data_IF_357723538309
#
_entry.id   IF_357723538309
#
_cell.length_a   1.000
_cell.length_b   1.000
_cell.length_c   1.000
_cell.angle_alpha   90.00
_cell.angle_beta   90.00
_cell.angle_gamma   90.00
#
_symmetry.space_group_name_H-M   'P 1'
#
loop_
_entity.id
_entity.type
_entity.pdbx_description
1 polymer ?
#
# COMPACT_ATOMS: atom_id res chain seq x y z
N UNK A 1 -28.34 23.36 57.54
CA UNK A 1 -28.02 21.73 57.94
C UNK A 1 -26.92 21.55 56.83
N UNK A 2 -26.30 21.19 57.50
CA UNK A 2 -24.52 20.76 56.78
C UNK A 2 -24.29 20.78 55.58
N UNK A 3 -23.39 21.99 55.59
CA UNK A 3 -21.45 21.73 55.21
C UNK A 3 -21.18 20.54 54.38
N UNK A 4 -20.29 21.81 53.79
CA UNK A 4 -18.79 22.06 53.67
C UNK A 4 -17.92 20.93 52.90
N UNK A 5 -17.10 21.52 51.96
CA UNK A 5 -15.76 21.61 52.27
C UNK A 5 -14.92 20.80 51.58
N UNK A 6 -14.18 20.33 51.41
CA UNK A 6 -12.93 19.36 50.62
C UNK A 6 -13.40 17.93 49.61
N UNK A 7 -13.09 18.15 48.23
CA UNK A 7 -11.20 18.31 48.39
C UNK A 7 -10.90 18.23 46.82
N UNK A 8 -10.94 19.51 46.75
CA UNK A 8 -8.93 19.68 46.12
C UNK A 8 -8.50 18.79 45.37
N UNK A 9 -8.51 18.58 44.08
CA UNK A 9 -7.43 18.00 43.47
C UNK A 9 -7.54 18.37 42.02
N UNK A 10 -6.99 18.91 41.21
CA UNK A 10 -5.76 18.98 40.95
C UNK A 10 -5.96 20.14 39.66
N UNK A 11 -5.58 21.98 39.74
CA UNK A 11 -5.35 22.32 39.00
C UNK A 11 -4.35 22.34 38.30
N UNK A 12 -3.72 21.57 36.92
CA UNK A 12 -2.16 22.55 36.56
C UNK A 12 -2.77 22.50 34.98
N UNK A 13 -3.25 23.78 34.72
CA UNK A 13 -2.45 25.06 34.54
C UNK A 13 -1.22 24.63 33.22
N UNK A 14 -2.28 24.57 31.69
CA UNK A 14 -1.46 24.53 30.52
C UNK A 14 -1.07 25.85 30.22
N UNK A 15 -0.34 26.33 30.55
CA UNK A 15 0.54 27.93 30.33
C UNK A 15 0.79 27.59 28.68
N UNK A 16 0.99 28.15 28.41
CA UNK A 16 1.26 28.39 26.79
C UNK A 16 2.13 29.46 27.22
N UNK A 17 3.25 29.11 27.61
CA UNK A 17 4.67 29.84 27.26
C UNK A 17 5.05 29.30 26.12
N UNK A 18 5.49 30.91 25.15
CA UNK A 18 6.34 30.87 24.20
C UNK A 18 7.72 30.49 24.73
N UNK A 19 8.14 29.34 23.85
CA UNK A 19 9.52 28.64 24.04
C UNK A 19 10.11 29.00 22.42
N UNK A 20 11.11 30.21 22.54
CA UNK A 20 11.81 30.49 21.39
C UNK A 20 12.82 29.20 20.60
N UNK A 21 12.70 28.82 20.03
CA UNK A 21 13.54 27.98 19.49
C UNK A 21 15.04 28.62 19.24
N UNK A 22 15.94 28.33 20.09
CA UNK A 22 16.99 28.73 20.03
C UNK A 22 17.68 27.17 18.85
N UNK A 23 18.61 27.25 17.87
CA UNK A 23 19.10 26.30 17.21
C UNK A 23 19.85 25.09 17.97
N UNK A 24 19.95 24.43 18.40
CA UNK A 24 21.00 23.46 18.94
C UNK A 24 20.16 21.52 18.03
N UNK A 25 22.03 21.17 17.39
CA UNK A 25 21.09 19.78 16.76
C UNK A 25 21.28 18.78 17.84
N UNK A 26 20.17 17.81 18.37
CA UNK A 26 20.15 16.73 19.25
C UNK A 26 19.23 16.24 18.17
N UNK A 27 19.61 14.93 18.02
CA UNK A 27 19.08 13.78 17.69
C UNK A 27 17.53 13.45 18.53
N UNK A 28 16.26 13.80 17.49
CA UNK A 28 15.05 13.44 18.04
C UNK A 28 14.99 12.03 18.97
N UNK A 29 15.58 11.49 20.04
CA UNK A 29 15.59 9.82 19.79
C UNK A 29 14.85 9.89 21.08
N UNK A 30 13.68 9.98 21.25
CA UNK A 30 13.24 9.53 22.58
C UNK A 30 11.91 10.39 22.41
N UNK A 31 11.14 10.11 21.26
CA UNK A 31 9.18 10.64 21.25
C UNK A 31 8.64 9.36 20.70
N UNK A 32 7.25 8.35 20.95
CA UNK A 32 6.68 7.88 20.31
C UNK A 32 5.95 8.41 19.25
N UNK A 33 6.20 7.69 18.43
CA UNK A 33 5.34 8.62 16.60
C UNK A 33 3.79 8.19 16.88
N UNK A 34 3.12 9.49 17.22
CA UNK A 34 1.73 9.17 17.02
C UNK A 34 1.24 9.45 15.51
N UNK A 35 0.20 8.59 14.92
CA UNK A 35 -0.18 8.96 13.77
C UNK A 35 -1.59 8.60 13.54
N UNK A 36 -2.30 9.27 12.70
CA UNK A 36 -3.51 8.61 12.29
C UNK A 36 -3.12 7.47 11.23
N UNK A 37 -4.46 6.87 11.27
CA UNK A 37 -4.75 5.43 10.96
C UNK A 37 -6.00 5.41 9.98
N UNK A 38 -6.13 5.34 8.70
CA UNK A 38 -7.19 4.91 8.18
C UNK A 38 -7.75 3.63 7.72
N UNK A 39 -9.08 3.21 9.03
CA UNK A 39 -9.75 1.66 8.56
C UNK A 39 -10.79 2.30 7.20
N UNK A 40 -11.31 1.41 6.31
CA UNK A 40 -11.95 1.29 5.47
C UNK A 40 -12.68 0.47 6.00
N UNK A 41 -14.49 0.41 5.60
CA UNK A 41 -15.24 -0.51 6.13
C UNK A 41 -15.40 -1.58 5.11
N UNK A 42 -14.81 -1.53 3.71
CA UNK A 42 -15.21 -2.29 2.67
C UNK A 42 -13.75 -2.29 1.87
N UNK A 43 -13.92 -3.37 1.75
CA UNK A 43 -12.41 -3.54 0.65
C UNK A 43 -12.29 -3.23 -0.81
N UNK A 44 -11.21 -2.91 -1.71
CA UNK A 44 -11.88 -2.94 -3.26
C UNK A 44 -11.27 -1.49 -3.54
N UNK A 45 -11.68 -1.54 -4.89
CA UNK A 45 -11.33 0.05 -5.48
C UNK A 45 -11.93 1.50 -5.39
N UNK A 46 -13.34 0.93 -4.50
CA UNK A 46 -13.70 1.82 -4.00
C UNK A 46 -13.12 2.59 -2.95
N UNK A 47 -11.98 2.42 -2.51
CA UNK A 47 -11.40 3.06 -1.56
C UNK A 47 -9.87 3.45 -2.19
N UNK A 48 -9.70 3.52 -3.29
CA UNK A 48 -8.21 4.11 -4.18
C UNK A 48 -7.66 4.96 -4.06
N UNK A 49 -9.01 6.09 -4.80
CA UNK A 49 -8.54 7.57 -4.34
C UNK A 49 -8.19 8.24 -2.63
N UNK A 50 -8.97 7.80 -1.85
CA UNK A 50 -8.52 8.06 -0.73
C UNK A 50 -7.03 7.27 0.11
N UNK A 51 -6.54 6.04 -0.37
CA UNK A 51 -5.93 5.56 -0.03
C UNK A 51 -4.86 6.46 -1.03
N UNK A 52 -4.26 7.36 -1.39
CA UNK A 52 -3.41 7.45 -2.68
C UNK A 52 -3.33 8.89 -1.82
N UNK A 53 -4.65 9.37 -1.67
CA UNK A 53 -4.71 11.07 -1.06
C UNK A 53 -3.66 10.83 0.51
N UNK A 54 -4.03 9.44 1.20
CA UNK A 54 -3.26 9.26 2.14
C UNK A 54 -1.48 9.12 2.64
N UNK A 55 -1.98 7.82 1.43
CA UNK A 55 -0.65 8.01 1.14
C UNK A 55 0.72 9.08 0.74
N UNK A 56 -0.08 10.32 -0.23
CA UNK A 56 0.59 11.39 -0.47
C UNK A 56 0.80 12.03 0.70
N UNK A 57 -0.13 12.12 1.94
CA UNK A 57 0.07 13.51 2.91
C UNK A 57 0.87 12.71 3.66
N UNK A 58 1.47 11.26 3.93
CA UNK A 58 2.29 10.95 4.72
C UNK A 58 3.62 10.72 4.12
N UNK A 59 3.66 10.55 2.81
CA UNK A 59 5.30 10.82 2.16
C UNK A 59 5.60 12.29 2.75
N UNK A 60 4.24 13.33 2.52
CA UNK A 60 4.98 14.78 2.64
C UNK A 60 5.16 14.92 3.82
N UNK A 61 4.43 14.62 5.22
CA UNK A 61 4.65 14.39 6.57
C UNK A 61 6.53 13.76 7.29
N UNK A 62 6.90 12.91 6.18
CA UNK A 62 7.73 11.95 6.89
C UNK A 62 8.95 12.46 5.84
N UNK A 63 8.70 13.07 4.49
CA UNK A 63 10.02 13.40 3.29
C UNK A 63 10.14 12.03 2.71
N UNK A 64 8.97 11.23 2.77
CA UNK A 64 9.43 9.79 2.18
C UNK A 64 9.51 10.53 0.41
N UNK A 65 10.25 9.62 -0.62
CA UNK A 65 10.73 10.65 -2.03
C UNK A 65 10.32 9.57 -2.97
N UNK A 66 9.49 7.89 -2.62
CA UNK A 66 9.74 6.88 -3.46
C UNK A 66 8.06 6.25 -2.70
N UNK A 67 6.99 6.45 -4.17
CA UNK A 67 5.78 5.24 -3.79
C UNK A 67 5.76 4.20 -4.77
N UNK A 68 5.45 2.94 -4.44
CA UNK A 68 5.55 1.48 -5.02
C UNK A 68 3.78 1.41 -4.99
N UNK A 69 3.17 1.19 -6.33
CA UNK A 69 1.72 1.15 -6.51
C UNK A 69 1.81 -0.41 -7.40
N UNK A 70 1.08 -0.96 -6.71
CA UNK A 70 0.26 -2.48 -7.21
C UNK A 70 -0.64 -1.73 -8.54
N UNK A 71 -0.12 -1.96 -9.49
CA UNK A 71 -1.61 -1.88 -10.82
C UNK A 71 -1.29 -2.51 -11.74
N UNK A 72 -1.91 -3.87 -12.05
CA UNK A 72 -2.38 -4.84 -12.58
C UNK A 72 -2.82 -4.43 -14.28
N UNK A 73 -3.27 -3.12 -14.36
CA UNK A 73 -3.99 -3.11 -15.75
C UNK A 73 -3.79 -1.59 -15.65
N UNK A 74 -3.27 -0.87 -14.96
CA UNK A 74 -2.77 0.52 -15.11
C UNK A 74 -3.28 1.52 -14.42
N UNK A 75 -4.74 1.26 -14.51
CA UNK A 75 -5.72 2.13 -13.80
C UNK A 75 -5.17 3.06 -12.48
N UNK A 76 -5.04 2.20 -11.43
CA UNK A 76 -4.61 2.59 -10.37
C UNK A 76 -3.44 3.67 -10.51
N UNK A 77 -2.34 3.29 -11.32
CA UNK A 77 -1.18 4.08 -11.90
C UNK A 77 -1.74 5.23 -12.16
N UNK A 78 -2.74 5.14 -13.19
CA UNK A 78 -2.55 6.65 -14.06
C UNK A 78 -3.63 7.71 -12.77
N UNK A 79 -4.30 7.11 -11.85
CA UNK A 79 -5.05 8.08 -10.57
C UNK A 79 -3.88 8.39 -9.68
N UNK A 80 -2.76 7.54 -9.37
CA UNK A 80 -1.87 8.09 -9.08
C UNK A 80 -0.74 9.16 -9.21
N UNK A 81 -0.66 8.95 -10.80
CA UNK A 81 0.47 9.98 -11.39
C UNK A 81 -0.84 11.30 -11.33
N UNK A 82 -1.50 11.28 -11.70
CA UNK A 82 -2.79 12.36 -11.32
C UNK A 82 -2.78 13.16 -10.23
N UNK A 83 -3.08 11.84 -9.06
CA UNK A 83 -2.85 12.64 -7.67
C UNK A 83 -1.39 12.92 -6.81
N UNK A 84 -0.27 12.44 -7.47
CA UNK A 84 1.21 13.18 -6.75
C UNK A 84 2.19 14.12 -7.87
N UNK A 85 1.51 14.53 -8.98
CA UNK A 85 1.90 15.14 -10.04
C UNK A 85 1.98 16.19 -8.57
N UNK A 86 3.40 16.83 -9.43
CA UNK A 86 4.23 18.24 -8.87
C UNK A 86 4.22 18.08 -7.84
N UNK A 87 4.28 16.93 -6.91
CA UNK A 87 5.03 16.69 -5.60
C UNK A 87 6.35 16.23 -5.48
N UNK A 88 7.12 16.03 -6.42
CA UNK A 88 8.29 15.73 -6.74
C UNK A 88 8.35 14.21 -6.28
N UNK A 89 7.69 13.78 -5.31
CA UNK A 89 7.56 12.35 -5.34
C UNK A 89 7.35 11.28 -6.46
N UNK A 90 8.48 10.42 -6.27
CA UNK A 90 8.35 9.47 -7.68
C UNK A 90 8.10 7.80 -7.43
N UNK A 91 7.13 8.09 -8.51
CA UNK A 91 6.37 6.91 -9.00
C UNK A 91 6.92 5.16 -9.25
N UNK A 92 7.33 4.22 -8.94
CA UNK A 92 6.93 2.50 -9.32
C UNK A 92 6.08 1.84 -9.15
N UNK A 93 5.08 1.94 -10.49
CA UNK A 93 4.67 0.91 -10.60
C UNK A 93 5.03 -0.36 -10.86
N UNK A 94 4.14 -1.45 -9.54
CA UNK A 94 4.63 -2.93 -10.06
C UNK A 94 2.96 -3.54 -10.65
N UNK A 95 3.26 -4.57 -11.74
CA UNK A 95 2.54 -5.32 -12.19
C UNK A 95 3.05 -6.12 -12.24
N UNK A 96 1.92 -7.74 -12.01
CA UNK A 96 2.22 -8.91 -12.05
C UNK A 96 2.49 -9.21 -13.93
N UNK A 97 3.17 -10.64 -14.05
CA UNK A 97 3.35 -11.02 -15.57
C UNK A 97 2.12 -11.13 -16.32
N UNK A 98 1.65 -11.28 -17.76
CA UNK A 98 0.71 -11.24 -18.45
C UNK A 98 -0.11 -12.50 -18.12
N UNK A 99 -1.15 -12.34 -17.70
CA UNK A 99 -1.97 -12.99 -17.24
C UNK A 99 -3.65 -12.60 -17.64
N UNK A 100 -4.56 -13.50 -16.79
CA UNK A 100 -5.79 -13.10 -16.54
C UNK A 100 -6.55 -13.24 -14.60
N UNK A 101 -7.26 -12.33 -14.64
CA UNK A 101 -8.26 -12.83 -13.59
C UNK A 101 -9.60 -12.78 -13.96
N UNK A 102 -10.09 -13.63 -13.01
CA UNK A 102 -11.44 -14.00 -12.71
C UNK A 102 -12.27 -12.67 -13.29
N UNK A 103 -13.63 -12.11 -13.51
CA UNK A 103 -14.58 -11.24 -12.84
C UNK A 103 -16.16 -11.62 -13.44
N UNK A 104 -17.01 -11.54 -13.54
CA UNK A 104 -18.76 -11.58 -13.33
C UNK A 104 -18.73 -11.79 -14.58
N UNK A 105 -18.27 -11.07 -15.73
CA UNK A 105 -18.40 -11.11 -17.48
C UNK A 105 -17.42 -11.97 -18.10
N UNK A 106 -16.16 -12.77 -17.36
CA UNK A 106 -15.43 -13.63 -18.20
C UNK A 106 -14.17 -12.76 -17.19
N UNK A 107 -12.98 -13.36 -17.92
CA UNK A 107 -11.56 -13.04 -17.82
C UNK A 107 -11.41 -11.39 -17.96
N UNK A 108 -10.60 -10.93 -17.01
CA UNK A 108 -9.71 -9.54 -17.09
C UNK A 108 -8.38 -9.66 -17.79
N UNK A 109 -8.14 -9.28 -18.75
CA UNK A 109 -6.74 -9.29 -18.80
C UNK A 109 -5.48 -8.39 -17.69
N UNK A 110 -4.41 -8.81 -17.02
CA UNK A 110 -3.64 -8.46 -16.55
C UNK A 110 -2.38 -8.32 -17.26
N UNK A 111 -1.21 -7.55 -16.20
CA UNK A 111 0.08 -7.20 -16.70
C UNK A 111 0.46 -5.98 -17.81
N UNK A 112 0.73 -5.15 -17.56
CA UNK A 112 0.21 -3.69 -17.76
C UNK A 112 1.79 -3.91 -19.11
N UNK A 113 2.39 -4.47 -19.18
CA UNK A 113 3.06 -4.68 -20.64
C UNK A 113 2.53 -5.32 -21.59
N UNK A 114 1.42 -6.00 -21.48
CA UNK A 114 0.24 -6.40 -22.81
C UNK A 114 -0.26 -5.06 -23.66
N UNK A 115 -0.19 -5.86 -24.98
CA UNK A 115 -0.25 -4.81 -26.01
C UNK A 115 -1.76 -3.90 -25.96
N UNK A 116 -2.44 -4.60 -24.88
CA UNK A 116 -4.09 -4.17 -24.64
C UNK A 116 -4.26 -2.27 -24.28
N UNK A 117 -2.73 -2.19 -22.91
CA UNK A 117 -2.59 -1.39 -22.14
C UNK A 117 -1.73 -0.47 -22.88
N UNK A 118 -1.00 -0.53 -23.62
CA UNK A 118 0.22 0.19 -24.56
C UNK A 118 0.14 1.55 -24.03
N UNK A 119 -0.83 2.30 -24.53
CA UNK A 119 -1.31 3.70 -24.17
C UNK A 119 -1.29 4.30 -23.03
N UNK A 120 -1.53 3.52 -22.13
CA UNK A 120 -1.49 3.17 -20.64
C UNK A 120 -0.10 3.58 -20.01
N UNK A 121 0.58 2.29 -20.29
CA UNK A 121 2.04 2.16 -20.02
C UNK A 121 2.73 3.29 -20.57
N UNK A 122 2.62 3.85 -21.70
CA UNK A 122 3.32 4.89 -22.73
C UNK A 122 3.29 5.93 -22.31
N UNK A 123 1.52 6.58 -21.73
CA UNK A 123 1.62 7.60 -20.69
C UNK A 123 1.81 7.67 -19.61
N UNK A 124 1.99 6.44 -18.56
CA UNK A 124 3.10 5.97 -17.60
C UNK A 124 4.63 6.39 -17.85
N UNK A 125 5.15 6.08 -18.41
CA UNK A 125 7.03 6.43 -19.15
C UNK A 125 6.74 7.42 -19.50
N UNK A 126 6.14 8.19 -20.08
CA UNK A 126 6.60 9.71 -20.73
C UNK A 126 6.27 10.65 -19.51
N UNK A 127 5.57 10.10 -18.30
CA UNK A 127 5.84 11.29 -17.12
C UNK A 127 6.76 10.54 -15.95
N UNK A 128 7.65 9.81 -16.43
CA UNK A 128 8.67 9.22 -15.53
C UNK A 128 8.05 8.40 -15.00
N UNK A 129 7.56 7.76 -14.81
CA UNK A 129 6.88 6.32 -13.87
C UNK A 129 7.78 5.46 -14.44
N UNK A 130 8.04 4.65 -13.69
CA UNK A 130 8.64 2.79 -13.63
C UNK A 130 8.45 1.92 -13.45
N UNK A 131 8.06 0.96 -14.49
CA UNK A 131 7.29 0.02 -14.62
C UNK A 131 8.19 -1.34 -14.22
N UNK A 132 7.95 -1.89 -13.35
CA UNK A 132 8.69 -3.29 -12.68
C UNK A 132 7.17 -3.87 -13.02
N UNK A 133 7.40 -5.34 -14.00
CA UNK A 133 6.89 -6.90 -14.08
C UNK A 133 7.51 -7.82 -13.77
N UNK A 134 7.42 -8.36 -12.93
CA UNK A 134 7.43 -10.18 -12.36
C UNK A 134 6.59 -10.76 -11.62
N UNK A 135 7.21 -12.00 -11.48
CA UNK A 135 6.54 -12.61 -10.56
C UNK A 135 6.46 -12.61 -9.34
N UNK A 136 5.27 -12.73 -8.35
CA UNK A 136 5.20 -12.32 -6.95
C UNK A 136 6.30 -13.16 -6.11
N UNK A 137 7.26 -12.52 -5.36
CA UNK A 137 7.82 -13.24 -4.47
C UNK A 137 7.36 -14.84 -3.39
N UNK A 138 5.98 -14.50 -2.59
CA UNK A 138 5.11 -15.45 -2.05
C UNK A 138 4.31 -16.13 -2.85
N UNK A 139 4.83 -16.32 -4.42
CA UNK A 139 3.38 -17.04 -5.42
C UNK A 139 5.10 -17.26 -6.63
N UNK A 140 5.78 -18.25 -6.25
CA UNK A 140 7.34 -18.44 -7.06
C UNK A 140 6.63 -19.96 -7.93
N UNK A 141 7.11 -20.69 -8.27
CA UNK A 141 6.59 -21.53 -9.34
C UNK A 141 6.57 -22.93 -8.51
N UNK A 142 6.91 -23.27 -6.96
CA UNK A 142 6.16 -24.16 -6.58
C UNK A 142 4.42 -24.04 -5.88
N UNK A 143 3.98 -22.89 -6.65
CA UNK A 143 2.90 -22.98 -6.32
C UNK A 143 1.81 -23.29 -7.63
N UNK A 144 2.78 -24.01 -8.24
CA UNK A 144 2.49 -24.54 -9.68
C UNK A 144 1.54 -25.88 -9.06
N UNK A 145 2.44 -26.43 -8.45
CA UNK A 145 2.05 -28.02 -7.67
C UNK A 145 0.43 -28.23 -7.35
N UNK A 146 0.20 -26.97 -6.21
CA UNK A 146 -1.12 -26.70 -6.10
C UNK A 146 -1.56 -25.60 -5.36
N UNK A 147 -2.55 -24.29 -5.47
CA UNK A 147 -2.54 -23.44 -4.90
C UNK A 147 -3.10 -23.74 -3.35
N UNK A 148 -3.35 -24.67 -2.91
CA UNK A 148 -3.39 -24.75 -1.67
C UNK A 148 -2.37 -25.79 -0.98
N UNK A 149 -1.44 -26.40 -1.72
CA UNK A 149 -0.26 -26.79 -1.01
C UNK A 149 0.63 -25.80 0.05
N UNK A 150 0.48 -26.38 1.28
CA UNK A 150 1.49 -25.90 1.89
C UNK A 150 3.00 -25.39 2.29
N UNK A 151 3.90 -24.64 0.92
CA UNK A 151 4.82 -24.39 0.76
C UNK A 151 5.11 -23.29 1.82
N UNK A 152 6.63 -22.85 2.22
CA UNK A 152 7.28 -22.11 3.06
C UNK A 152 6.46 -20.48 2.25
N UNK A 153 6.65 -20.35 1.22
CA UNK A 153 6.16 -19.06 0.39
C UNK A 153 4.46 -19.16 0.74
N UNK A 154 4.08 -20.16 0.66
CA UNK A 154 2.25 -20.20 0.52
C UNK A 154 1.62 -19.82 2.14
N UNK A 155 2.98 -20.60 3.21
CA UNK A 155 2.39 -19.82 4.75
C UNK A 155 2.87 -18.32 4.50
N UNK A 156 3.50 -18.07 4.32
CA UNK A 156 3.98 -16.26 4.32
C UNK A 156 2.90 -15.94 3.85
N UNK A 157 2.26 -15.97 2.66
CA UNK A 157 1.13 -15.10 1.33
C UNK A 157 -0.07 -15.14 2.68
N UNK A 158 -0.48 -16.61 3.18
CA UNK A 158 -1.43 -16.59 3.85
C UNK A 158 -1.79 -16.10 5.73
N UNK A 159 -0.01 -16.11 6.06
CA UNK A 159 -0.22 -15.01 7.16
C UNK A 159 0.27 -13.47 7.17
N UNK A 160 0.60 -13.53 6.12
CA UNK A 160 0.27 -11.91 5.95
C UNK A 160 -1.02 -11.72 5.32
N UNK A 161 -2.20 -12.27 4.72
CA UNK A 161 -3.20 -12.27 4.52
C UNK A 161 -4.49 -11.94 5.76
N UNK A 162 -3.68 -12.78 7.04
CA UNK A 162 -4.46 -12.62 8.06
C UNK A 162 -4.85 -10.66 8.21
N UNK A 163 -3.59 -9.97 7.82
CA UNK A 163 -3.57 -8.23 8.07
C UNK A 163 -4.48 -7.88 6.60
N UNK A 164 -5.42 -8.54 5.30
CA UNK A 164 -5.91 -8.64 4.65
C UNK A 164 -4.64 -8.96 3.01
N UNK A 165 -5.36 -8.97 2.04
CA UNK A 165 -4.69 -8.95 0.55
C UNK A 165 -4.14 -8.02 0.01
N UNK A 166 -4.62 -6.52 0.51
CA UNK A 166 -3.88 -5.73 0.38
C UNK A 166 -2.64 -5.48 1.26
N UNK A 167 -2.54 -6.21 2.21
CA UNK A 167 -1.32 -5.68 2.89
C UNK A 167 -0.22 -6.62 2.77
N UNK A 168 -0.45 -7.96 1.76
CA UNK A 168 0.31 -8.86 1.95
C UNK A 168 1.02 -8.31 0.03
N UNK A 169 -0.14 -7.97 -0.31
CA UNK A 169 0.64 -7.28 -1.73
C UNK A 169 1.30 -5.99 -1.45
N UNK A 170 0.84 -5.15 -0.97
CA UNK A 170 1.70 -4.10 -0.71
C UNK A 170 3.06 -4.43 0.07
N UNK A 171 3.47 -5.43 0.94
CA UNK A 171 4.94 -6.12 0.76
C UNK A 171 5.35 -6.54 -0.61
N UNK A 172 4.73 -7.44 -0.70
CA UNK A 172 5.38 -7.94 -2.23
C UNK A 172 5.63 -6.74 -3.19
N UNK A 173 5.17 -6.24 -3.74
CA UNK A 173 5.63 -5.37 -4.43
C UNK A 173 6.61 -4.14 -4.27
N UNK A 174 7.05 -4.41 -2.95
CA UNK A 174 8.45 -3.73 -2.59
C UNK A 174 9.48 -4.51 -2.80
N UNK A 175 9.30 -5.59 -2.34
CA UNK A 175 10.20 -6.83 -2.90
C UNK A 175 10.57 -6.92 -4.19
N UNK A 176 9.67 -6.83 -4.93
CA UNK A 176 9.90 -7.07 -6.34
C UNK A 176 10.36 -5.76 -6.96
N UNK A 177 10.17 -4.13 -6.70
CA UNK A 177 10.61 -3.16 -6.91
C UNK A 177 12.45 -3.22 -6.89
N UNK A 178 12.61 -3.41 -5.64
CA UNK A 178 13.75 -3.99 -4.81
C UNK A 178 14.75 -4.77 -5.63
N UNK A 179 14.11 -5.88 -5.71
CA UNK A 179 15.21 -6.84 -6.87
C UNK A 179 15.02 -6.10 -8.26
N UNK A 180 14.44 -5.37 -8.45
CA UNK A 180 14.12 -4.96 -9.95
C UNK A 180 15.73 -3.79 -9.61
N UNK A 181 15.71 -3.10 -8.46
CA UNK A 181 16.82 -2.02 -8.98
C UNK A 181 16.34 -0.67 -8.83
N UNK A 182 14.78 -0.60 -8.26
CA UNK A 182 13.99 0.56 -8.82
C UNK A 182 13.75 1.17 -7.38
N UNK A 183 14.16 0.59 -6.48
CA UNK A 183 14.33 0.85 -4.85
C UNK A 183 15.10 0.27 -4.26
N UNK A 184 15.82 1.09 -3.45
CA UNK A 184 17.10 0.42 -2.73
C UNK A 184 16.92 -0.25 -1.35
N UNK A 185 17.97 -1.43 -1.33
CA UNK A 185 17.37 -2.06 0.60
C UNK A 185 17.61 -0.68 1.33
N UNK A 186 17.11 -0.80 2.38
CA UNK A 186 17.03 0.08 3.72
C UNK A 186 16.30 1.43 3.23
N UNK A 187 16.05 1.58 2.09
CA UNK A 187 15.15 2.92 2.04
C UNK A 187 13.91 3.07 2.41
N UNK A 188 13.53 4.06 3.04
CA UNK A 188 11.74 3.96 3.29
C UNK A 188 11.19 4.83 2.37
N UNK A 189 10.24 3.67 1.95
CA UNK A 189 9.21 3.79 1.04
C UNK A 189 7.53 3.97 1.22
N UNK A 190 6.71 4.75 1.00
CA UNK A 190 5.38 4.02 1.04
C UNK A 190 5.13 3.02 -0.14
N UNK A 191 4.31 2.17 -0.01
CA UNK A 191 3.49 1.36 -0.78
C UNK A 191 2.37 1.09 -0.51
N UNK A 192 1.50 1.00 -2.05
CA UNK A 192 0.41 0.55 -1.97
C UNK A 192 -0.35 0.01 -2.79
N UNK A 193 -1.30 -0.95 -2.18
CA UNK A 193 -1.60 -2.34 -3.07
C UNK A 193 -3.31 -2.45 -2.39
N UNK A 194 -4.31 -3.19 -3.00
CA UNK A 194 -5.41 -3.46 -2.80
C UNK A 194 -5.80 -4.78 -3.40
N UNK A 195 -7.31 -5.04 -2.76
CA UNK A 195 -7.59 -6.52 -2.68
C UNK A 195 -8.58 -6.49 -4.07
N UNK A 196 -8.07 -7.33 -5.16
CA UNK A 196 -8.66 -7.62 -5.69
C UNK A 196 -8.34 -6.79 -7.45
N UNK A 197 -8.80 -5.36 -7.10
CA UNK A 197 -8.88 -4.34 -7.88
C UNK A 197 -8.68 -3.05 -6.89
N UNK A 198 -8.34 -2.34 -7.50
CA UNK A 198 -8.25 -0.99 -6.83
C UNK A 198 -6.57 -0.96 -6.14
N UNK A 199 -7.03 -0.07 -5.36
CA UNK A 199 -6.13 0.02 -4.12
C UNK A 199 -6.99 0.48 -2.59
N UNK A 200 -6.64 -0.39 -1.65
CA UNK A 200 -7.67 -0.15 -0.07
C UNK A 200 -6.28 -0.60 0.90
N UNK A 201 -5.36 -0.64 0.20
CA UNK A 201 -4.24 -0.58 1.89
C UNK A 201 -2.97 0.25 1.28
N UNK A 202 -2.06 0.90 2.24
CA UNK A 202 -0.73 2.00 1.69
C UNK A 202 -0.08 1.46 3.33
N UNK A 203 0.98 0.96 2.97
CA UNK A 203 2.21 0.99 4.43
C UNK A 203 2.90 1.94 4.07
N UNK A 204 4.43 2.04 5.32
CA UNK A 204 5.51 2.79 5.27
C UNK A 204 6.26 1.71 5.84
N UNK A 205 7.14 1.04 4.71
CA UNK A 205 8.12 -0.03 5.10
C UNK A 205 9.30 0.56 4.58
N UNK A 206 10.37 -0.30 5.73
CA UNK A 206 12.13 0.01 5.16
C UNK A 206 11.68 -1.69 4.65
N UNK A 207 12.41 -1.09 2.66
CA UNK A 207 13.11 -1.98 1.76
C UNK A 207 13.48 -2.92 1.76
N UNK A 208 13.86 -4.18 1.60
CA UNK A 208 14.70 -5.05 1.11
C UNK A 208 14.42 -5.98 -0.08
N UNK A 209 15.54 -6.47 -0.47
CA UNK A 209 15.21 -7.48 -1.40
C UNK A 209 14.57 -9.12 -0.71
N UNK A 210 14.01 -9.59 -1.61
CA UNK A 210 13.24 -10.70 -1.48
C UNK A 210 14.17 -12.10 -0.52
N UNK A 211 15.18 -11.94 -0.86
CA UNK A 211 16.48 -13.20 -0.35
C UNK A 211 16.55 -11.89 1.20
N UNK A 212 16.04 -11.20 1.85
CA UNK A 212 16.81 -10.50 2.85
C UNK A 212 15.43 -10.07 3.50
N UNK A 213 14.29 -10.75 3.20
CA UNK A 213 12.62 -10.39 3.66
C UNK A 213 12.93 -10.53 5.27
N UNK A 214 13.26 -11.78 5.92
CA UNK A 214 12.98 -12.08 7.13
C UNK A 214 13.78 -10.86 8.39
N UNK A 215 15.04 -10.68 7.55
CA UNK A 215 16.34 -10.04 7.98
C UNK A 215 15.84 -8.25 8.17
N UNK A 216 15.71 -7.76 7.17
CA UNK A 216 15.84 -5.82 7.05
C UNK A 216 14.51 -5.85 6.65
N UNK A 217 13.32 -6.58 5.92
CA UNK A 217 12.09 -5.86 5.60
C UNK A 217 11.40 -5.67 6.54
N UNK A 218 10.87 -4.33 6.87
CA UNK A 218 10.06 -3.33 8.15
C UNK A 218 8.75 -3.16 7.42
N UNK A 219 7.48 -3.31 8.21
CA UNK A 219 6.51 -2.67 8.09
C UNK A 219 6.32 -1.73 9.11
N UNK A 220 7.04 -0.34 9.08
CA UNK A 220 6.97 0.88 9.83
C UNK A 220 5.59 1.11 10.34
N UNK A 221 4.92 1.16 9.25
CA UNK A 221 3.22 2.23 9.21
C UNK A 221 2.50 1.64 8.81
N UNK A 222 0.94 1.64 9.36
CA UNK A 222 -0.06 0.93 8.32
C UNK A 222 -0.93 2.54 8.25
N UNK A 223 -0.44 3.41 6.64
CA UNK A 223 -1.36 4.36 6.80
C UNK A 223 -3.03 4.35 6.29
N UNK A 224 -3.47 3.14 5.91
CA UNK A 224 -5.03 2.55 6.13
C UNK A 224 -4.53 1.49 5.41
N UNK A 225 -5.89 0.82 5.51
CA UNK A 225 -6.09 -0.54 5.29
C UNK A 225 -7.75 -0.64 5.78
N UNK A 226 -8.45 -1.88 5.07
CA UNK A 226 -9.22 -2.24 5.60
C UNK A 226 -9.83 -2.61 6.95
N UNK A 227 -10.85 -2.92 7.74
CA UNK A 227 -10.97 -3.22 8.81
C UNK A 227 -11.62 -4.68 9.03
N UNK A 228 -12.16 -5.18 7.95
CA UNK A 228 -12.22 -7.10 7.41
C UNK A 228 -12.13 -6.81 6.16
N UNK A 229 -11.33 -8.24 6.05
CA UNK A 229 -10.37 -8.96 5.24
C UNK A 229 -12.03 -9.43 4.30
N UNK A 230 -11.50 -9.96 2.49
CA UNK A 230 -12.35 -11.26 2.28
C UNK A 230 -12.18 -12.02 2.53
N UNK A 231 -13.28 -13.04 3.08
CA UNK A 231 -13.02 -14.33 3.05
C UNK A 231 -13.76 -15.21 1.88
N UNK A 232 -14.25 -15.00 0.47
CA UNK A 232 -14.69 -15.98 0.11
C UNK A 232 -14.21 -15.48 -1.48
N UNK A 233 -13.97 -16.23 -2.21
CA UNK A 233 -13.57 -16.40 -3.72
C UNK A 233 -14.28 -16.62 -5.04
N UNK A 234 -14.70 -16.09 -5.60
CA UNK A 234 -14.03 -14.76 -6.18
C UNK A 234 -14.14 -13.60 -5.18
N UNK A 235 -13.02 -12.66 -5.16
CA UNK A 235 -13.59 -11.47 -4.14
C UNK A 235 -14.47 -10.64 -4.38
N UNK A 236 -14.89 -10.42 -5.47
CA UNK A 236 -15.96 -9.63 -5.99
C UNK A 236 -17.44 -10.03 -5.72
N UNK A 237 -17.20 -11.52 -5.56
CA UNK A 237 -18.53 -11.95 -4.61
C UNK A 237 -18.83 -12.08 -3.33
N UNK A 238 -17.70 -11.11 -2.70
CA UNK A 238 -17.96 -11.18 -0.61
C UNK A 238 -18.60 -9.58 -0.70
N UNK A 239 -19.28 -9.51 0.21
CA UNK A 239 -20.50 -8.31 0.27
C UNK A 239 -19.54 -7.05 0.30
N UNK A 240 -18.33 -7.35 1.77
CA UNK A 240 -17.29 -6.50 2.11
C UNK A 240 -16.69 -6.44 1.24
N UNK A 241 -16.28 -6.24 -0.46
CA UNK A 241 -16.18 -5.73 -1.28
C UNK A 241 -16.80 -4.39 -2.09
N UNK A 242 -16.55 -3.98 -2.62
CA UNK A 242 -16.58 -2.75 -3.02
C UNK A 242 -15.80 -2.46 -4.34
N UNK A 243 -16.51 -1.87 -6.02
CA UNK A 243 -15.90 -1.89 -6.58
C UNK A 243 -16.56 -1.51 -8.10
N UNK A 244 -16.25 -0.78 -9.00
CA UNK A 244 -16.57 -1.04 -10.47
C UNK A 244 -16.17 -1.64 -11.42
N UNK A 245 -16.35 -2.97 -11.86
CA UNK A 245 -15.58 -3.94 -12.78
C UNK A 245 -15.78 -3.26 -13.92
N UNK A 246 -17.31 -2.99 -14.68
CA UNK A 246 -17.32 -2.80 -15.72
C UNK A 246 -16.20 -1.79 -16.64
N UNK A 247 -15.60 -1.01 -15.50
CA UNK A 247 -14.43 -0.35 -16.11
C UNK A 247 -13.19 -1.00 -16.74
N UNK A 248 -12.82 -2.47 -16.11
CA UNK A 248 -12.08 -3.40 -16.11
C UNK A 248 -12.27 -4.11 -17.51
N UNK A 249 -13.43 -3.98 -18.05
CA UNK A 249 -13.52 -4.92 -19.32
C UNK A 249 -13.28 -3.90 -20.64
N UNK A 250 -13.28 -2.56 -20.35
CA UNK A 250 -13.30 -1.72 -21.24
C UNK A 250 -11.74 -1.32 -21.66
N UNK A 251 -11.00 -2.00 -22.33
CA UNK A 251 -10.13 -1.98 -22.90
C UNK A 251 -9.70 -0.40 -23.24
N UNK A 252 -8.81 0.60 -22.78
CA UNK A 252 -8.59 1.89 -22.86
C UNK A 252 -7.32 2.10 -23.48
#
# INVERSE_FOLDING_TARGET
MKNFKEVEKLKIVISLSKVKKSASSSCPMDRDIESKIIYFQYCGEINTEKVLHAAKLRCEERGIKKVVIASETGRSAIKALEIFRNTGIKLIVVTHYPSKTWGPRGDIPIGLRRKEYAEILRKLEENGVRVVQGTRPFVPPSRSINWEYPTPEAIIDRTLEVFGAGTKIAIEVVLMATDAGEVEPGEEVVSCAGTYKGLDTALVVRASHSGGFFKEFEVREIIAKPIRRVKELPEYKYEGWKGDLDKYYRIQ
#
